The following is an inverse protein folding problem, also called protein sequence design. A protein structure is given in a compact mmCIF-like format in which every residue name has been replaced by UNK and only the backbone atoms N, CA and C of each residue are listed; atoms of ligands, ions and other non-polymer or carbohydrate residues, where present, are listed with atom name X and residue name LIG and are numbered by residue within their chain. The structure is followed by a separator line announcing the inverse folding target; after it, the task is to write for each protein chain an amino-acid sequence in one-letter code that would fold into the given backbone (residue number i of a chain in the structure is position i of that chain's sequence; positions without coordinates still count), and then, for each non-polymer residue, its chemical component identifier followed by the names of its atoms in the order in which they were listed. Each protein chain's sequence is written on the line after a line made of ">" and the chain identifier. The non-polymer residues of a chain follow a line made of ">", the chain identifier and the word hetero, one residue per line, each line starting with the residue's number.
data_IF_717272179403
#
_entry.id   IF_717272179403
#
_cell.length_a   1.000
_cell.length_b   1.000
_cell.length_c   1.000
_cell.angle_alpha   90.00
_cell.angle_beta   90.00
_cell.angle_gamma   90.00
#
_symmetry.space_group_name_H-M   'P 1'
#
loop_
_entity.id
_entity.type
_entity.pdbx_description
1 polymer ?
#
# COMPACT_ATOMS: atom_id res chain seq x y z
N UNK A 1 3.65 -7.99 37.42
CA UNK A 1 5.05 -7.15 36.53
C UNK A 1 4.85 -7.40 34.78
N UNK A 2 5.16 -6.16 34.86
CA UNK A 2 4.87 -6.37 32.98
C UNK A 2 6.04 -6.95 32.51
N UNK A 3 5.78 -7.93 31.90
CA UNK A 3 6.39 -8.60 30.64
C UNK A 3 7.48 -7.59 29.97
N UNK A 4 8.50 -7.89 30.29
CA UNK A 4 9.12 -6.89 29.37
C UNK A 4 9.26 -7.22 27.62
N UNK A 5 9.05 -6.35 27.17
CA UNK A 5 9.01 -6.17 25.20
C UNK A 5 10.14 -6.98 24.67
N UNK A 6 9.80 -8.46 24.39
CA UNK A 6 11.05 -9.28 23.70
C UNK A 6 11.03 -8.59 22.69
N UNK A 7 12.46 -7.82 21.82
CA UNK A 7 12.74 -7.38 20.96
C UNK A 7 12.63 -8.64 19.86
N UNK A 8 12.39 -8.75 18.86
CA UNK A 8 11.81 -9.63 17.84
C UNK A 8 12.66 -9.38 16.03
N UNK A 9 13.25 -9.61 15.19
CA UNK A 9 13.49 -9.48 14.22
C UNK A 9 12.71 -10.58 13.78
N UNK A 10 12.51 -10.11 12.14
CA UNK A 10 11.72 -10.76 11.43
C UNK A 10 12.51 -10.79 10.06
N UNK A 11 12.28 -11.90 9.09
CA UNK A 11 12.50 -12.64 7.91
C UNK A 11 11.25 -12.45 7.08
N UNK A 12 11.76 -11.43 5.99
CA UNK A 12 10.95 -10.88 4.77
C UNK A 12 11.53 -10.96 4.06
N UNK A 13 12.42 -11.54 3.30
CA UNK A 13 13.43 -12.43 2.37
C UNK A 13 12.75 -13.04 1.66
N UNK A 14 12.23 -13.52 0.12
CA UNK A 14 11.70 -13.97 -0.36
C UNK A 14 12.80 -15.48 -0.91
N UNK A 15 13.34 -15.73 0.28
CA UNK A 15 14.20 -17.26 -0.13
C UNK A 15 13.56 -18.72 0.00
N UNK A 16 12.19 -18.12 -0.23
CA UNK A 16 11.00 -19.68 -0.81
C UNK A 16 11.36 -19.71 -2.57
N UNK A 17 11.68 -18.43 -3.02
CA UNK A 17 12.78 -18.51 -4.23
C UNK A 17 14.13 -19.55 -4.42
N UNK A 18 14.84 -19.79 -3.72
CA UNK A 18 16.05 -20.84 -3.62
C UNK A 18 15.46 -21.97 -3.35
N UNK A 19 14.25 -22.20 -2.55
CA UNK A 19 14.42 -24.13 -2.54
C UNK A 19 14.09 -24.96 -3.54
N UNK A 20 13.81 -24.47 -4.87
CA UNK A 20 14.06 -25.37 -6.44
C UNK A 20 15.98 -25.37 -6.73
N UNK A 21 16.96 -24.96 -5.80
CA UNK A 21 18.28 -25.42 -6.10
C UNK A 21 18.74 -25.96 -4.27
N UNK A 22 17.79 -26.12 -3.41
CA UNK A 22 18.02 -27.02 -2.44
C UNK A 22 17.95 -26.00 -1.36
N UNK A 23 18.11 -25.14 -1.35
CA UNK A 23 18.46 -23.84 0.30
C UNK A 23 16.99 -23.30 0.88
N UNK A 24 17.47 -24.24 1.94
CA UNK A 24 15.74 -23.96 2.59
C UNK A 24 15.59 -22.93 3.49
N UNK A 25 16.95 -22.60 4.13
CA UNK A 25 17.37 -21.53 4.89
C UNK A 25 16.57 -21.82 6.51
N UNK A 26 16.76 -23.08 7.01
CA UNK A 26 16.27 -23.67 8.59
C UNK A 26 17.37 -22.81 9.84
N UNK A 27 18.48 -22.23 9.52
CA UNK A 27 19.32 -21.42 10.27
C UNK A 27 18.91 -20.50 10.38
N UNK A 28 18.02 -19.37 9.78
CA UNK A 28 17.29 -18.57 10.00
C UNK A 28 16.87 -18.47 11.17
N UNK A 29 16.24 -19.27 11.56
CA UNK A 29 15.21 -19.71 13.03
C UNK A 29 15.87 -20.79 13.78
N UNK A 30 16.85 -21.31 13.45
CA UNK A 30 17.13 -22.37 14.24
C UNK A 30 18.49 -22.02 15.17
N UNK A 31 19.13 -20.89 14.63
CA UNK A 31 20.50 -21.06 14.78
C UNK A 31 20.43 -19.12 15.01
N UNK A 32 20.09 -18.13 14.43
CA UNK A 32 20.15 -16.91 14.24
C UNK A 32 18.83 -16.03 15.14
N UNK A 33 18.27 -17.00 15.80
CA UNK A 33 16.98 -16.83 16.36
C UNK A 33 16.19 -15.68 16.10
N UNK A 34 16.03 -15.45 14.45
CA UNK A 34 15.25 -14.79 13.84
C UNK A 34 13.72 -15.64 13.27
N UNK A 35 12.92 -14.73 13.56
CA UNK A 35 11.26 -14.94 13.30
C UNK A 35 11.10 -15.18 11.89
N UNK A 36 10.59 -16.26 11.46
CA UNK A 36 10.75 -16.53 10.34
C UNK A 36 9.03 -17.59 10.27
N UNK A 37 8.77 -17.40 9.00
CA UNK A 37 7.82 -18.09 8.67
C UNK A 37 7.85 -19.37 8.18
N UNK A 38 6.82 -20.41 8.59
CA UNK A 38 6.57 -21.67 8.87
C UNK A 38 6.86 -22.19 7.33
N UNK A 39 7.93 -23.02 7.07
CA UNK A 39 8.48 -23.77 6.26
C UNK A 39 9.14 -22.72 5.00
N UNK A 40 9.59 -21.41 5.35
CA UNK A 40 9.68 -20.02 4.80
C UNK A 40 9.11 -20.01 3.78
N UNK A 41 7.54 -19.88 3.76
CA UNK A 41 6.71 -19.75 3.20
C UNK A 41 7.03 -17.87 2.88
N UNK A 42 6.94 -16.85 1.93
CA UNK A 42 6.93 -15.22 2.16
C UNK A 42 5.97 -14.61 2.54
N UNK A 43 4.45 -15.12 2.38
CA UNK A 43 3.60 -14.66 3.17
C UNK A 43 3.25 -15.65 3.79
N UNK A 44 3.25 -16.00 5.67
CA UNK A 44 3.59 -16.90 6.37
C UNK A 44 2.45 -16.46 7.41
N UNK A 45 2.87 -17.38 9.06
CA UNK A 45 2.44 -17.04 10.02
C UNK A 45 2.92 -15.90 10.67
N UNK A 46 3.99 -15.90 10.54
CA UNK A 46 4.85 -14.70 11.41
C UNK A 46 4.87 -13.40 10.62
N UNK A 47 4.90 -13.25 9.24
CA UNK A 47 4.83 -12.13 8.91
C UNK A 47 4.43 -12.19 7.09
N UNK A 48 3.56 -11.07 6.67
CA UNK A 48 3.01 -11.30 5.54
C UNK A 48 3.33 -9.82 4.90
N UNK A 49 3.28 -9.26 3.42
CA UNK A 49 3.48 -8.57 3.11
C UNK A 49 2.11 -8.21 1.34
N UNK A 50 1.46 -7.15 1.45
CA UNK A 50 0.88 -7.12 0.34
C UNK A 50 1.18 -6.11 -0.93
N UNK A 51 2.12 -6.05 -1.44
CA UNK A 51 2.28 -5.31 -2.76
C UNK A 51 1.14 -4.80 -3.26
N UNK A 52 1.17 -3.72 -3.59
CA UNK A 52 0.11 -2.81 -4.18
C UNK A 52 -1.32 -3.09 -4.05
N UNK A 53 -1.92 -3.92 -2.95
CA UNK A 53 -3.33 -4.53 -2.19
C UNK A 53 -4.34 -3.60 -2.84
N UNK A 54 -5.32 -4.03 -3.39
CA UNK A 54 -6.56 -3.54 -3.94
C UNK A 54 -6.05 -2.12 -5.20
N UNK A 55 -7.27 -0.94 -5.40
CA UNK A 55 -7.38 -0.96 -6.26
C UNK A 55 -6.88 0.56 -6.43
N UNK A 56 -5.97 0.68 -5.40
CA UNK A 56 -5.32 2.06 -5.50
C UNK A 56 -5.22 3.54 -6.69
N UNK A 57 -5.81 4.46 -6.50
CA UNK A 57 -5.64 5.42 -7.72
C UNK A 57 -4.16 5.87 -8.24
N UNK A 58 -4.03 5.19 -9.59
CA UNK A 58 -2.39 5.02 -9.85
C UNK A 58 -2.95 5.95 -11.08
N UNK A 59 -1.28 6.58 -11.14
CA UNK A 59 -1.30 7.68 -12.60
C UNK A 59 0.55 7.39 -12.63
N UNK A 60 0.63 7.02 -13.23
CA UNK A 60 2.31 6.59 -13.86
C UNK A 60 2.55 7.52 -15.48
N UNK A 61 3.55 7.45 -15.59
CA UNK A 61 3.97 8.12 -16.79
C UNK A 61 5.19 8.31 -17.39
N UNK A 62 5.15 7.31 -17.94
CA UNK A 62 6.61 6.96 -18.21
C UNK A 62 6.82 8.28 -19.65
N UNK A 63 8.35 8.28 -20.13
CA UNK A 63 9.10 8.95 -20.80
C UNK A 63 9.06 8.70 -22.27
N UNK A 64 8.29 7.78 -22.55
CA UNK A 64 7.76 7.86 -23.84
C UNK A 64 6.35 8.01 -24.26
N UNK A 65 5.80 8.86 -23.43
CA UNK A 65 4.54 9.34 -23.24
C UNK A 65 3.62 8.20 -23.12
N UNK A 66 3.68 6.81 -23.02
CA UNK A 66 2.59 6.01 -22.18
C UNK A 66 2.29 6.15 -20.68
N UNK A 67 0.62 5.46 -20.63
CA UNK A 67 0.36 5.55 -19.11
C UNK A 67 0.41 4.45 -18.79
N UNK A 68 0.39 4.53 -17.52
CA UNK A 68 -0.20 3.57 -16.68
C UNK A 68 -1.40 4.38 -15.67
N UNK A 69 -2.83 4.28 -16.12
CA UNK A 69 -3.72 4.72 -15.61
C UNK A 69 -4.59 3.36 -14.69
N UNK A 70 -5.10 3.69 -12.95
CA UNK A 70 -5.79 2.96 -12.39
C UNK A 70 -6.82 3.45 -11.23
N UNK A 71 -8.19 3.58 -11.26
CA UNK A 71 -9.06 4.04 -10.76
C UNK A 71 -9.01 5.11 -10.46
N UNK A 72 -9.27 6.15 -11.41
CA UNK A 72 -9.41 7.61 -11.26
C UNK A 72 -7.96 8.25 -11.15
N UNK A 73 -6.94 7.97 -11.62
CA UNK A 73 -5.66 8.43 -11.29
C UNK A 73 -5.21 9.00 -10.06
N UNK A 74 -6.01 9.77 -9.25
CA UNK A 74 -6.01 10.47 -8.06
C UNK A 74 -7.07 10.13 -7.10
N UNK A 75 -6.58 10.34 -5.35
CA UNK A 75 -7.82 9.87 -4.68
C UNK A 75 -8.94 10.19 -5.11
N UNK A 76 -9.19 11.62 -5.04
CA UNK A 76 -10.44 12.12 -5.22
C UNK A 76 -10.94 11.90 -6.44
N UNK A 77 -10.82 10.73 -7.29
CA UNK A 77 -11.56 10.60 -8.46
C UNK A 77 -11.61 8.95 -8.49
N UNK A 78 -11.07 8.36 -7.92
CA UNK A 78 -11.11 6.87 -7.53
C UNK A 78 -12.23 6.42 -7.03
N UNK A 79 -12.56 5.48 -7.31
CA UNK A 79 -13.86 4.62 -6.73
C UNK A 79 -13.56 3.74 -5.21
N UNK A 80 -13.53 3.94 -4.31
CA UNK A 80 -13.26 3.23 -3.13
C UNK A 80 -13.81 1.98 -3.09
N UNK A 81 -14.95 1.82 -3.50
CA UNK A 81 -15.77 0.60 -3.41
C UNK A 81 -14.85 -0.58 -3.94
N UNK A 82 -14.67 -0.19 -5.28
CA UNK A 82 -13.93 -0.98 -6.04
C UNK A 82 -12.75 -1.41 -5.59
N UNK A 83 -11.76 -0.15 -4.96
CA UNK A 83 -10.87 -0.41 -3.98
C UNK A 83 -10.63 -1.78 -2.89
N UNK A 84 -12.12 -1.09 -2.56
CA UNK A 84 -11.80 -2.17 -1.06
C UNK A 84 -12.57 -3.61 -1.89
N UNK A 85 -13.46 -3.59 -2.70
CA UNK A 85 -13.57 -5.05 -3.07
C UNK A 85 -12.09 -5.98 -3.85
N UNK A 86 -11.27 -5.24 -4.60
CA UNK A 86 -10.26 -5.76 -4.91
C UNK A 86 -9.54 -5.98 -3.38
N UNK A 87 -9.27 -5.10 -2.81
CA UNK A 87 -8.34 -5.45 -1.67
C UNK A 87 -8.67 -6.56 -0.70
N UNK A 88 -10.07 -6.67 -0.67
CA UNK A 88 -10.44 -8.29 0.23
C UNK A 88 -10.15 -9.80 -0.57
N UNK A 89 -10.47 -9.14 -2.28
CA UNK A 89 -9.64 -10.57 -2.81
C UNK A 89 -8.01 -10.78 -3.15
N UNK A 90 -7.43 -9.86 -2.90
CA UNK A 90 -6.33 -9.87 -2.74
C UNK A 90 -5.45 -10.37 -1.06
N UNK A 91 -6.34 -9.94 -0.15
CA UNK A 91 -6.18 -10.33 1.05
C UNK A 91 -6.60 -11.66 1.67
N UNK A 92 -7.32 -11.85 1.08
CA UNK A 92 -7.85 -13.80 0.87
C UNK A 92 -7.02 -14.57 -0.04
N UNK A 93 -6.42 -14.37 -1.02
CA UNK A 93 -5.73 -14.94 -1.72
C UNK A 93 -4.48 -14.98 -1.12
N UNK A 94 -3.77 -13.91 -0.41
CA UNK A 94 -2.33 -13.84 0.28
C UNK A 94 -2.16 -14.00 1.93
N UNK A 95 -3.16 -13.95 2.96
CA UNK A 95 -2.97 -14.12 3.99
C UNK A 95 -4.65 -15.26 4.44
N UNK A 96 -4.57 -16.35 3.91
CA UNK A 96 -5.55 -16.96 3.90
C UNK A 96 -5.90 -17.37 5.32
N UNK A 97 -5.27 -17.78 6.47
CA UNK A 97 -5.37 -17.58 7.91
C UNK A 97 -6.31 -16.10 8.30
N UNK A 98 -7.78 -17.03 8.84
CA UNK A 98 -8.48 -14.95 8.96
C UNK A 98 -8.19 -15.06 10.26
N UNK A 99 -7.34 -16.25 11.16
CA UNK A 99 -6.57 -15.82 12.78
C UNK A 99 -5.16 -15.18 12.39
N UNK A 100 -4.73 -15.27 11.61
CA UNK A 100 -3.59 -14.59 11.27
C UNK A 100 -3.11 -13.32 12.14
N UNK A 101 -2.34 -13.54 13.20
CA UNK A 101 -1.68 -12.74 14.28
C UNK A 101 0.05 -12.06 14.52
N UNK A 102 0.32 -12.63 12.80
CA UNK A 102 1.93 -11.76 12.47
C UNK A 102 1.71 -10.74 12.05
N UNK A 103 2.49 -9.89 11.17
CA UNK A 103 3.12 -8.58 11.48
C UNK A 103 2.40 -9.08 10.06
N UNK A 104 1.43 -7.81 9.58
CA UNK A 104 0.82 -7.48 8.06
C UNK A 104 1.21 -6.09 7.42
N UNK A 105 1.88 -6.57 6.53
CA UNK A 105 2.59 -4.86 5.27
C UNK A 105 1.79 -4.90 4.58
N UNK A 106 1.29 -3.57 4.39
CA UNK A 106 0.87 -2.71 3.54
C UNK A 106 1.74 -2.48 2.38
N UNK A 107 1.88 -2.44 1.96
CA UNK A 107 3.14 -1.84 0.77
C UNK A 107 2.24 -0.78 -0.66
N UNK A 108 2.22 0.20 -0.14
CA UNK A 108 1.90 1.21 -1.28
C UNK A 108 2.69 2.60 -1.26
N UNK A 109 3.30 2.52 -2.53
CA UNK A 109 4.11 3.91 -2.74
C UNK A 109 3.96 4.72 -3.89
N UNK A 110 2.71 4.39 -4.64
CA UNK A 110 2.83 5.18 -5.82
C UNK A 110 2.55 7.24 -4.99
N UNK A 111 1.88 7.17 -3.78
CA UNK A 111 1.92 8.63 -4.11
C UNK A 111 1.62 8.33 -2.24
N UNK A 112 1.81 10.18 -1.57
CA UNK A 112 1.43 10.02 0.09
C UNK A 112 0.20 10.77 0.25
N UNK A 113 -0.20 10.22 1.68
CA UNK A 113 -1.63 10.90 1.76
C UNK A 113 -1.85 12.62 1.83
N UNK A 114 -0.24 13.03 2.06
CA UNK A 114 -0.25 14.71 2.28
C UNK A 114 0.17 15.16 0.91
N UNK A 115 -0.90 16.09 0.17
CA UNK A 115 -0.44 16.85 -1.06
C UNK A 115 0.85 17.23 -1.11
N UNK A 116 1.56 18.11 -0.10
CA UNK A 116 2.73 18.58 -0.15
C UNK A 116 4.21 17.39 -0.01
N UNK A 117 3.65 16.46 0.68
CA UNK A 117 4.88 14.93 0.26
C UNK A 117 4.90 14.72 -1.08
N UNK A 118 4.34 14.96 -1.76
CA UNK A 118 4.16 14.60 -3.10
C UNK A 118 4.90 15.35 -3.94
N UNK A 119 6.53 14.95 -3.94
CA UNK A 119 7.62 16.40 -4.19
C UNK A 119 8.62 15.43 -5.35
N UNK A 120 8.92 14.06 -5.04
CA UNK A 120 9.39 13.81 -5.83
C UNK A 120 9.01 13.05 -7.49
N UNK A 121 10.02 12.84 -9.15
CA UNK A 121 9.24 12.35 -9.85
C UNK A 121 8.48 11.63 -10.50
N UNK A 122 8.16 10.79 -9.01
CA UNK A 122 7.52 9.14 -9.22
C UNK A 122 5.93 9.97 -8.53
N UNK A 123 5.71 10.68 -7.93
CA UNK A 123 4.88 11.24 -7.34
C UNK A 123 3.95 12.64 -7.77
N UNK A 124 5.09 13.67 -8.03
CA UNK A 124 4.70 15.05 -8.30
C UNK A 124 3.59 15.38 -9.45
N UNK A 125 3.37 14.08 -10.40
CA UNK A 125 1.95 14.06 -11.44
C UNK A 125 0.73 14.03 -10.31
N UNK A 126 0.58 13.57 -9.16
CA UNK A 126 -0.75 13.49 -8.66
C UNK A 126 -1.07 14.61 -8.43
N UNK A 127 0.05 15.60 -8.02
CA UNK A 127 -0.17 17.36 -7.50
C UNK A 127 -1.08 17.71 -8.68
N UNK A 128 0.31 17.96 -10.36
CA UNK A 128 -0.39 18.18 -10.79
C UNK A 128 -1.47 17.99 -11.61
N UNK A 129 -1.71 17.18 -11.42
CA UNK A 129 -3.05 16.50 -12.51
C UNK A 129 -4.13 16.84 -10.70
N UNK A 130 -4.03 16.64 -10.11
CA UNK A 130 -5.21 17.27 -9.07
C UNK A 130 -5.07 18.82 -9.62
N UNK A 131 -4.27 19.65 -9.53
CA UNK A 131 -4.31 20.83 -10.03
C UNK A 131 -5.51 21.01 -11.40
N UNK A 132 -4.92 20.43 -12.56
CA UNK A 132 -5.48 20.50 -13.62
C UNK A 132 -6.90 20.19 -13.61
N UNK A 133 -7.47 19.40 -12.91
CA UNK A 133 -8.66 18.68 -12.85
C UNK A 133 -9.40 20.29 -11.98
N UNK A 134 -8.99 20.79 -10.69
CA UNK A 134 -9.80 21.91 -10.54
C UNK A 134 -9.80 23.39 -11.56
N UNK A 135 -8.62 23.15 -11.83
CA UNK A 135 -8.47 24.42 -12.95
C UNK A 135 -9.19 24.25 -13.90
N UNK A 136 -9.46 23.05 -14.57
CA UNK A 136 -10.59 22.69 -15.68
C UNK A 136 -11.83 22.64 -15.34
N UNK A 137 -12.74 22.05 -14.55
CA UNK A 137 -13.34 22.56 -14.22
C UNK A 137 -13.98 23.47 -13.50
N UNK A 138 -13.41 24.57 -13.07
CA UNK A 138 -13.55 26.31 -13.17
C UNK A 138 -12.43 26.92 -13.81
N UNK A 139 -13.33 27.85 -15.10
CA UNK A 139 -12.98 28.93 -16.13
C UNK A 139 -12.35 29.83 -15.25
N UNK A 140 -12.76 29.95 -14.29
CA UNK A 140 -12.50 31.51 -13.69
C UNK A 140 -11.47 31.35 -12.88
N UNK A 141 -11.49 29.91 -12.44
CA UNK A 141 -10.10 29.93 -11.20
C UNK A 141 -8.51 30.55 -11.08
N UNK A 142 -8.06 31.37 -10.32
CA UNK A 142 -6.66 31.39 -10.56
C UNK A 142 -5.74 29.98 -10.18
N UNK A 143 -4.48 29.78 -10.31
CA UNK A 143 -3.54 28.35 -10.48
C UNK A 143 -3.82 29.04 -8.52
N UNK A 144 -3.34 29.75 -7.92
CA UNK A 144 -3.80 29.59 -6.38
C UNK A 144 -5.01 28.85 -5.94
N UNK A 145 -6.16 28.96 -6.15
CA UNK A 145 -7.57 28.90 -5.77
C UNK A 145 -7.01 27.11 -5.81
N UNK A 146 -7.22 26.95 -7.44
CA UNK A 146 -7.08 25.90 -8.13
C UNK A 146 -6.30 24.77 -7.45
N UNK A 147 -4.86 25.18 -6.72
CA UNK A 147 -4.38 24.92 -5.96
C UNK A 147 -4.51 24.13 -4.52
N UNK A 148 -5.50 25.41 -3.92
CA UNK A 148 -5.86 25.45 -2.67
C UNK A 148 -6.52 24.24 -2.69
N UNK A 149 -7.87 24.47 -3.66
CA UNK A 149 -8.81 23.16 -4.14
C UNK A 149 -8.74 22.01 -3.94
N UNK A 150 -7.06 21.66 -4.84
CA UNK A 150 -6.85 20.04 -5.11
C UNK A 150 -5.98 19.46 -3.55
N UNK A 151 -5.33 20.66 -2.93
CA UNK A 151 -4.64 20.29 -2.09
C UNK A 151 -5.64 19.53 -1.15
N UNK A 152 -6.96 20.35 -0.33
CA UNK A 152 -7.95 20.22 -0.04
C UNK A 152 -9.36 18.62 -0.43
N UNK A 153 -8.91 18.58 -1.65
CA UNK A 153 -9.69 17.32 -2.30
C UNK A 153 -8.91 16.36 -2.27
N UNK A 154 -7.54 16.63 -2.86
CA UNK A 154 -6.32 15.17 -2.57
C UNK A 154 -6.41 14.67 -1.08
N UNK A 155 -6.09 15.67 -0.29
CA UNK A 155 -5.53 15.51 1.28
C UNK A 155 -6.89 14.53 1.79
N UNK A 156 -7.87 15.25 1.55
CA UNK A 156 -9.45 14.48 2.25
C UNK A 156 -9.47 13.30 1.74
N UNK A 157 -9.37 12.61 0.40
CA UNK A 157 -9.66 11.67 -0.14
C UNK A 157 -8.79 10.83 -0.15
N UNK A 158 -7.50 11.50 -0.24
CA UNK A 158 -6.26 10.47 0.41
C UNK A 158 -6.04 9.28 1.72
N UNK A 159 -6.63 10.33 2.71
CA UNK A 159 -7.03 9.62 3.78
C UNK A 159 -7.78 8.70 3.91
N UNK A 160 -9.48 8.72 3.11
CA UNK A 160 -10.18 8.01 3.23
C UNK A 160 -9.74 7.00 2.73
N UNK A 161 -9.18 6.82 1.59
CA UNK A 161 -8.94 5.57 1.00
C UNK A 161 -7.95 4.53 2.11
N UNK A 162 -6.62 5.03 2.61
CA UNK A 162 -5.92 4.77 3.35
C UNK A 162 -6.60 4.44 5.05
N UNK A 163 -7.28 4.83 5.25
CA UNK A 163 -8.18 4.82 6.44
C UNK A 163 -9.40 3.82 6.14
N UNK A 164 -9.35 3.58 5.07
CA UNK A 164 -10.81 2.56 5.19
C UNK A 164 -10.13 1.15 4.10
N UNK A 165 -8.68 1.10 3.94
CA UNK A 165 -7.94 -0.27 3.60
C UNK A 165 -7.56 -0.41 4.61
N UNK A 166 -7.36 0.49 6.15
CA UNK A 166 -6.95 -0.23 7.20
C UNK A 166 -7.88 -0.58 8.12
N UNK A 167 -8.97 -0.16 7.86
CA UNK A 167 -10.05 -0.90 8.36
C UNK A 167 -10.90 -1.82 8.38
N UNK A 168 -10.49 -2.33 6.65
CA UNK A 168 -11.03 -3.28 6.03
C UNK A 168 -10.01 -4.39 6.39
N UNK A 169 -8.91 -4.41 6.28
CA UNK A 169 -7.84 -5.57 6.52
C UNK A 169 -7.92 -5.89 8.13
N UNK A 170 -7.81 -4.76 9.29
CA UNK A 170 -8.01 -5.15 10.50
C UNK A 170 -9.38 -6.25 10.85
N UNK A 171 -10.53 -5.63 10.14
CA UNK A 171 -12.20 -6.28 9.85
C UNK A 171 -11.70 -8.28 9.94
N UNK A 172 -11.25 -7.74 8.49
CA UNK A 172 -11.03 -9.49 8.25
C UNK A 172 -9.82 -10.26 8.59
N UNK A 173 -8.64 -9.92 9.64
CA UNK A 173 -7.72 -10.22 10.14
C UNK A 173 -7.28 -9.40 11.27
N UNK A 174 -8.47 -9.53 12.50
CA UNK A 174 -8.67 -8.67 13.97
C UNK A 174 -7.50 -9.01 14.42
N UNK A 175 -6.79 -9.82 14.82
CA UNK A 175 -5.55 -10.34 15.19
C UNK A 175 -4.15 -9.50 15.27
#
# INVERSE_FOLDING_TARGET
>A
MAEAKKFKIYWNVPTFMCHTHGMKFEEVSQVYNITQNSNDTFNGNEIAILYHAGDFPTYIKFENDTEITMNGKVPQRGDLQKHLNQLEIDLNGNVTDPNFSGIGVLDYERWRPVFRQNFNDVNRIYKEYSINLESSSFKILTYKQARTLAEKAYDYSARVFYEETIKLVRKHRPK
#
